data_IF_866744562133
#
_entry.id   IF_866744562133
#
_cell.length_a   1.000
_cell.length_b   1.000
_cell.length_c   1.000
_cell.angle_alpha   90.00
_cell.angle_beta   90.00
_cell.angle_gamma   90.00
#
_symmetry.space_group_name_H-M   'P 1'
#
loop_
_entity.id
_entity.type
_entity.pdbx_description
1 polymer ?
#
# COMPACT_ATOMS: atom_id res chain seq x y z
N UNK A 1 -5.68 1.49 11.46
CA UNK A 1 -6.15 0.42 10.29
C UNK A 1 -7.75 0.23 10.15
N UNK A 2 -8.92 0.14 11.56
CA UNK A 2 -10.26 -0.15 10.91
C UNK A 2 -10.79 1.06 9.84
N UNK A 3 -10.25 2.61 10.50
CA UNK A 3 -11.01 3.86 9.34
C UNK A 3 -10.82 3.48 7.95
N UNK A 4 -9.23 3.76 7.91
CA UNK A 4 -8.82 3.38 6.51
C UNK A 4 -9.34 2.14 5.66
N UNK A 5 -9.19 0.89 5.86
CA UNK A 5 -9.74 -0.38 5.61
C UNK A 5 -11.47 -0.03 5.32
N UNK A 6 -12.28 0.65 6.34
CA UNK A 6 -13.70 0.82 5.89
C UNK A 6 -13.87 1.74 4.81
N UNK A 7 -12.82 2.90 4.98
CA UNK A 7 -12.97 4.50 3.79
C UNK A 7 -12.74 3.78 2.32
N UNK A 8 -11.87 2.71 2.34
CA UNK A 8 -11.47 1.77 0.70
C UNK A 8 -12.36 0.73 0.43
N UNK A 9 -13.57 0.53 1.69
CA UNK A 9 -14.52 -0.44 1.20
C UNK A 9 -15.75 0.66 1.16
N UNK A 10 -15.68 1.85 1.04
CA UNK A 10 -16.81 2.76 0.90
C UNK A 10 -16.67 3.32 0.22
N UNK A 11 -15.82 4.02 -0.50
CA UNK A 11 -14.96 5.00 -1.74
C UNK A 11 -14.37 4.56 -2.74
N UNK A 12 -13.40 2.94 -2.37
CA UNK A 12 -12.94 2.46 -3.55
C UNK A 12 -11.63 2.99 -3.99
N UNK A 13 -10.74 3.60 -3.34
CA UNK A 13 -9.58 4.34 -3.21
C UNK A 13 -9.17 4.47 -1.80
N UNK A 14 -7.64 4.75 -1.97
CA UNK A 14 -6.27 5.23 -0.79
C UNK A 14 -6.60 6.48 -0.78
N UNK A 15 -7.18 7.18 0.27
CA UNK A 15 -7.01 9.00 0.66
C UNK A 15 -5.26 9.49 0.11
N UNK A 16 -4.91 10.15 -0.95
CA UNK A 16 -3.94 11.10 -1.07
C UNK A 16 -3.22 11.61 0.38
N UNK A 17 -3.88 11.61 1.59
CA UNK A 17 -2.50 11.89 2.42
C UNK A 17 -2.07 10.41 3.09
N UNK A 18 -2.73 9.48 2.30
CA UNK A 18 -1.67 8.55 2.35
C UNK A 18 -0.79 8.28 1.81
N UNK A 19 -0.20 9.04 1.09
CA UNK A 19 0.64 9.26 -0.44
C UNK A 19 0.95 7.39 -0.85
N UNK A 20 -0.52 7.14 -1.55
CA UNK A 20 -0.14 5.96 -2.18
C UNK A 20 0.77 6.17 -3.28
N UNK A 21 1.81 4.86 -3.77
CA UNK A 21 2.80 5.23 -4.74
C UNK A 21 2.77 3.53 -5.46
N UNK A 22 3.45 3.75 -6.30
CA UNK A 22 4.16 2.31 -7.21
C UNK A 22 5.30 1.92 -6.25
N UNK A 23 5.70 1.17 -5.94
CA UNK A 23 7.59 0.51 -5.63
C UNK A 23 8.23 0.37 -7.10
N UNK A 24 8.51 0.96 -7.52
CA UNK A 24 9.39 0.62 -8.81
C UNK A 24 11.03 0.77 -8.50
N UNK A 25 11.30 0.53 -7.93
CA UNK A 25 12.82 0.13 -7.92
C UNK A 25 12.98 -1.47 -7.86
N UNK A 26 13.23 -2.33 -8.91
CA UNK A 26 13.38 -3.39 -9.20
C UNK A 26 14.48 -3.95 -8.47
N UNK A 27 15.48 -3.33 -7.46
CA UNK A 27 16.51 -4.20 -6.26
C UNK A 27 16.05 -3.91 -5.46
N UNK A 28 14.92 -3.44 -4.87
CA UNK A 28 14.13 -3.59 -3.55
C UNK A 28 12.90 -4.58 -3.50
N UNK A 29 12.93 -5.42 -2.58
CA UNK A 29 11.11 -6.06 -2.55
C UNK A 29 10.42 -5.32 -2.88
N UNK A 30 9.43 -6.26 -3.04
CA UNK A 30 7.43 -5.53 -3.44
C UNK A 30 7.79 -4.79 -4.81
N UNK A 31 8.83 -5.00 -5.22
CA UNK A 31 8.61 -4.45 -6.98
C UNK A 31 7.43 -4.31 -7.82
N UNK A 32 7.05 -3.90 -8.33
CA UNK A 32 5.85 -3.65 -9.20
C UNK A 32 4.28 -3.86 -8.39
N UNK A 33 4.38 -3.76 -6.93
CA UNK A 33 3.36 -3.25 -6.07
C UNK A 33 3.08 -1.96 -5.63
N UNK A 34 2.26 -1.79 -5.28
CA UNK A 34 2.19 -0.13 -4.15
C UNK A 34 1.78 -0.21 -2.45
N UNK A 35 2.45 0.81 -2.23
CA UNK A 35 1.92 0.62 -0.91
C UNK A 35 1.42 2.58 -0.71
N UNK A 36 0.82 2.28 0.87
CA UNK A 36 0.66 3.52 1.31
C UNK A 36 1.43 3.95 2.83
N UNK A 37 1.27 4.94 3.56
CA UNK A 37 1.87 5.64 4.97
C UNK A 37 1.04 5.29 5.68
N UNK A 38 1.22 5.00 6.98
CA UNK A 38 0.15 5.13 7.96
C UNK A 38 0.92 5.47 8.98
N UNK A 39 0.26 5.82 9.98
CA UNK A 39 0.51 6.70 11.47
C UNK A 39 2.16 7.48 11.02
N UNK A 40 1.72 8.70 10.15
CA UNK A 40 2.50 9.55 9.67
C UNK A 40 3.80 9.23 9.01
N UNK A 41 3.64 7.96 8.72
CA UNK A 41 5.10 6.98 7.98
C UNK A 41 5.48 6.30 8.89
N UNK A 42 5.35 6.22 9.64
CA UNK A 42 6.12 4.90 11.26
C UNK A 42 5.57 3.80 10.14
N UNK A 43 4.69 3.46 9.72
CA UNK A 43 3.98 2.00 8.69
C UNK A 43 4.16 2.13 7.50
N UNK A 44 4.53 1.45 6.36
CA UNK A 44 3.42 1.17 5.47
C UNK A 44 2.97 -0.11 5.56
N UNK A 45 1.76 0.06 4.66
CA UNK A 45 0.90 -1.35 4.20
C UNK A 45 1.58 -1.23 2.61
N UNK A 46 2.16 -2.65 2.06
CA UNK A 46 2.11 -2.75 0.76
C UNK A 46 0.77 -3.64 0.40
N UNK A 47 0.20 -3.50 -0.73
CA UNK A 47 -0.59 -3.91 -1.45
C UNK A 47 -0.47 -4.19 -2.63
N UNK A 48 -1.50 -5.35 -3.23
CA UNK A 48 -1.48 -5.88 -4.83
C UNK A 48 -2.83 -4.92 -5.03
N UNK A 49 -2.49 -3.96 -6.05
CA UNK A 49 -3.47 -3.25 -6.47
C UNK A 49 -3.97 -3.97 -7.97
N UNK A 50 -5.02 -4.37 -8.20
CA UNK A 50 -5.37 -5.03 -9.25
C UNK A 50 -7.15 -3.78 -9.75
N UNK A 51 -7.05 -3.46 -10.89
CA UNK A 51 -8.22 -2.88 -11.76
C UNK A 51 -8.64 -3.98 -13.18
N UNK A 52 -9.91 -4.50 -12.64
CA UNK A 52 -10.29 -5.06 -13.90
C UNK A 52 -11.49 -4.95 -13.88
N UNK A 53 -12.72 -4.88 -15.16
CA UNK A 53 -13.84 -4.33 -15.35
C UNK A 53 -14.51 -3.28 -14.56
N UNK A 54 -13.48 -2.17 -14.18
CA UNK A 54 -13.79 -1.05 -12.92
C UNK A 54 -14.13 -1.41 -12.12
N UNK A 55 -14.05 -2.78 -11.48
CA UNK A 55 -13.85 -3.24 -9.85
C UNK A 55 -12.36 -3.53 -9.38
N UNK A 56 -12.12 -2.41 -8.57
CA UNK A 56 -10.56 -2.04 -8.08
C UNK A 56 -10.73 -3.07 -6.59
N UNK A 57 -9.71 -3.85 -6.84
CA UNK A 57 -8.97 -4.83 -5.66
C UNK A 57 -8.08 -4.42 -4.78
N UNK A 58 -7.78 -3.87 -3.64
CA UNK A 58 -6.66 -3.50 -2.78
C UNK A 58 -6.42 -5.30 -1.81
N UNK A 59 -5.44 -5.97 -2.17
CA UNK A 59 -5.02 -6.97 -1.41
C UNK A 59 -4.08 -6.68 -0.76
N UNK A 60 -4.11 -6.48 0.49
CA UNK A 60 -2.85 -6.11 1.71
C UNK A 60 -1.86 -7.62 1.67
N UNK A 61 -0.56 -7.40 1.71
CA UNK A 61 0.63 -8.24 1.69
C UNK A 61 1.43 -8.27 2.94
N UNK A 62 1.68 -6.82 3.20
CA UNK A 62 2.66 -6.23 4.18
C UNK A 62 2.29 -5.46 5.07
N UNK A 63 2.56 -5.61 6.16
CA UNK A 63 2.37 -4.36 7.08
C UNK A 63 3.90 -4.57 7.30
N UNK A 64 4.43 -3.01 7.70
CA UNK A 64 5.73 -2.87 8.92
C UNK A 64 6.16 -1.70 8.16
N UNK A 65 7.41 -1.19 9.26
CA UNK A 65 8.06 -0.07 9.66
C UNK A 65 9.04 -0.12 7.67
N UNK A 66 9.21 0.88 7.21
CA UNK A 66 9.78 1.43 6.30
C UNK A 66 11.21 0.50 6.02
N UNK A 67 11.96 0.36 7.22
CA UNK A 67 12.95 -0.24 7.25
C UNK A 67 12.96 -1.70 6.97
N UNK A 68 12.42 -2.15 7.57
CA UNK A 68 11.72 -3.66 7.60
C UNK A 68 11.24 -4.45 6.64
N UNK A 69 10.31 -3.22 5.70
CA UNK A 69 9.89 -3.66 4.41
C UNK A 69 10.79 -3.26 3.37
N UNK A 70 11.91 -2.64 3.47
CA UNK A 70 12.83 -1.56 1.77
C UNK A 70 13.73 -2.12 2.21
N UNK A 71 14.39 -2.13 3.36
CA UNK A 71 15.84 -2.24 3.81
C UNK A 71 16.76 -3.55 2.69
N UNK A 72 17.77 -3.19 1.60
CA UNK A 72 18.49 -4.60 1.14
C UNK A 72 19.17 -5.57 2.72
N UNK A 73 18.66 -6.99 2.36
CA UNK A 73 19.56 -7.85 2.38
C UNK A 73 20.83 -7.54 2.81
#
# INVERSE_FOLDING_TARGET
MRAIVNFILEFGYIPDDYNPHSLNDPTLPYYGNMDFHLFDGRLDLVVIYTEFNKKKVFRFIRLGSHKELFSKK
#
